data_IF_493584088701
#
_entry.id   IF_493584088701
#
_cell.length_a   1.000
_cell.length_b   1.000
_cell.length_c   1.000
_cell.angle_alpha   90.00
_cell.angle_beta   90.00
_cell.angle_gamma   90.00
#
_symmetry.space_group_name_H-M   'P 1'
#
loop_
_entity.id
_entity.type
_entity.pdbx_description
1 polymer ?
#
# COMPACT_ATOMS: atom_id res chain seq x y z
N UNK A 1 18.28 21.65 -19.76
CA UNK A 1 17.62 20.53 -21.24
C UNK A 1 17.01 19.05 -20.52
N UNK A 2 17.33 17.93 -19.07
CA UNK A 2 16.74 17.07 -18.39
C UNK A 2 15.21 17.38 -18.20
N UNK A 3 16.22 18.49 -16.92
CA UNK A 3 14.71 19.23 -15.70
C UNK A 3 13.53 19.22 -17.00
N UNK A 4 13.52 20.39 -17.91
CA UNK A 4 12.63 20.96 -18.68
C UNK A 4 11.93 19.74 -19.44
N UNK A 5 12.14 18.97 -19.58
CA UNK A 5 12.00 18.03 -20.75
C UNK A 5 11.02 16.77 -19.79
N UNK A 6 11.45 16.88 -18.31
CA UNK A 6 10.90 15.68 -17.17
C UNK A 6 9.50 16.62 -16.73
N UNK A 7 9.68 17.75 -16.84
CA UNK A 7 8.60 18.79 -16.07
C UNK A 7 7.38 19.01 -16.92
N UNK A 8 7.82 18.93 -18.65
CA UNK A 8 6.93 19.06 -19.45
C UNK A 8 6.19 17.73 -19.49
N UNK A 9 6.60 16.04 -19.06
CA UNK A 9 6.21 15.39 -19.57
C UNK A 9 5.22 14.58 -17.62
N UNK A 10 5.52 15.83 -16.95
CA UNK A 10 5.12 14.81 -15.56
C UNK A 10 3.51 16.17 -15.72
N UNK A 11 3.48 17.22 -16.26
CA UNK A 11 2.29 18.05 -16.44
C UNK A 11 1.29 17.23 -17.39
N UNK A 12 1.56 16.12 -17.68
CA UNK A 12 0.76 15.57 -18.33
C UNK A 12 -0.66 15.01 -17.77
N UNK A 13 -1.61 14.76 -18.20
CA UNK A 13 -2.85 14.52 -17.04
C UNK A 13 -2.40 12.90 -17.70
N UNK A 14 -3.27 12.15 -16.84
CA UNK A 14 -2.84 10.47 -16.74
C UNK A 14 -1.87 9.62 -17.01
N UNK A 15 -0.70 10.23 -16.36
CA UNK A 15 0.68 9.19 -16.22
C UNK A 15 0.94 8.52 -15.40
N UNK A 16 1.09 6.75 -15.87
CA UNK A 16 0.60 6.11 -15.23
C UNK A 16 1.70 6.23 -13.99
N UNK A 17 1.84 5.31 -12.68
CA UNK A 17 2.58 5.30 -11.65
C UNK A 17 4.30 4.97 -11.69
N UNK A 18 4.15 4.20 -12.98
CA UNK A 18 5.78 3.77 -12.81
C UNK A 18 6.42 5.15 -14.24
N UNK A 19 5.73 5.85 -14.51
CA UNK A 19 6.17 6.83 -15.34
C UNK A 19 6.27 8.03 -14.22
N UNK A 20 5.92 8.26 -13.21
CA UNK A 20 5.51 9.46 -12.72
C UNK A 20 7.11 8.68 -11.45
N UNK A 21 7.01 7.41 -11.13
CA UNK A 21 8.25 7.19 -10.15
C UNK A 21 9.48 7.08 -11.06
N UNK A 22 9.56 6.89 -12.65
CA UNK A 22 10.79 7.12 -13.24
C UNK A 22 11.23 8.72 -13.55
N UNK A 23 9.84 9.50 -13.42
CA UNK A 23 10.45 10.96 -13.83
C UNK A 23 10.80 11.81 -12.85
N UNK A 24 10.41 11.84 -11.41
CA UNK A 24 11.05 11.70 -10.23
C UNK A 24 12.30 11.19 -10.31
N UNK A 25 12.49 10.06 -10.34
CA UNK A 25 13.76 9.38 -10.00
C UNK A 25 14.97 10.09 -10.65
N UNK A 26 14.72 10.88 -12.20
CA UNK A 26 15.63 10.87 -13.34
C UNK A 26 15.54 12.66 -13.06
N UNK A 27 14.25 13.47 -13.06
CA UNK A 27 14.42 14.94 -12.09
C UNK A 27 15.45 15.26 -10.67
N UNK A 28 15.30 14.22 -9.47
CA UNK A 28 16.32 13.74 -8.82
C UNK A 28 17.88 13.83 -8.80
N UNK A 29 18.19 12.82 -9.67
CA UNK A 29 19.24 12.42 -10.01
C UNK A 29 19.73 13.87 -10.59
N UNK A 30 18.92 14.26 -12.09
CA UNK A 30 19.82 15.46 -12.60
C UNK A 30 20.22 16.76 -11.34
N UNK A 31 19.06 16.73 -10.62
CA UNK A 31 19.63 17.72 -9.62
C UNK A 31 20.70 17.80 -8.65
N UNK A 32 21.10 16.66 -8.65
CA UNK A 32 22.25 16.51 -7.67
C UNK A 32 23.47 16.50 -8.44
N UNK A 33 23.16 16.08 -10.23
CA UNK A 33 24.60 16.26 -10.37
C UNK A 33 24.85 17.78 -10.82
N UNK A 34 23.70 18.36 -10.60
CA UNK A 34 23.68 20.27 -10.88
C UNK A 34 24.47 21.01 -9.45
N UNK A 35 24.22 20.47 -8.65
CA UNK A 35 24.79 20.47 -6.84
C UNK A 35 26.21 20.08 -6.61
N UNK A 36 26.87 19.25 -7.37
CA UNK A 36 28.28 18.87 -7.28
C UNK A 36 29.69 20.18 -7.65
N UNK A 37 28.70 21.52 -8.35
CA UNK A 37 29.70 22.33 -8.59
C UNK A 37 29.72 23.07 -7.56
N UNK A 38 29.31 23.20 -6.27
CA UNK A 38 29.52 23.92 -5.28
C UNK A 38 29.37 23.33 -3.79
N UNK A 39 30.51 23.50 -3.18
CA UNK A 39 30.37 22.81 -2.04
C UNK A 39 29.51 22.53 -1.27
N UNK A 40 29.01 21.62 -0.64
CA UNK A 40 28.24 21.47 0.98
C UNK A 40 27.51 20.17 0.63
N UNK A 41 27.72 19.63 1.77
CA UNK A 41 26.45 18.48 1.76
C UNK A 41 25.42 18.15 2.08
N UNK A 42 24.74 19.38 2.03
CA UNK A 42 22.92 19.38 2.32
C UNK A 42 22.00 18.93 1.38
N UNK A 43 22.73 18.27 -0.08
CA UNK A 43 21.79 18.33 -1.19
C UNK A 43 20.81 17.08 -1.65
N UNK A 44 20.31 15.99 -0.21
CA UNK A 44 18.92 14.92 -0.93
C UNK A 44 17.90 14.88 -0.16
N UNK A 45 18.22 16.28 0.82
CA UNK A 45 16.64 16.27 1.68
C UNK A 45 15.86 17.67 1.34
N UNK A 46 16.96 18.51 0.37
CA UNK A 46 16.23 19.57 -0.35
C UNK A 46 15.57 19.51 -1.32
N UNK A 47 16.28 18.59 -2.44
CA UNK A 47 15.92 18.38 -3.29
C UNK A 47 14.67 17.32 -4.05
N UNK A 48 14.33 16.45 -2.58
CA UNK A 48 12.86 16.06 -2.73
C UNK A 48 11.90 16.67 -2.27
N UNK A 49 12.35 17.91 -1.62
CA UNK A 49 11.04 19.05 -0.62
C UNK A 49 10.91 19.65 -2.27
N UNK A 50 12.08 20.19 -2.62
CA UNK A 50 11.94 20.98 -3.79
C UNK A 50 11.27 20.66 -4.71
N UNK A 51 11.22 19.12 -5.23
CA UNK A 51 10.45 18.69 -6.07
C UNK A 51 9.14 18.17 -5.92
N UNK A 52 8.77 17.85 -4.52
CA UNK A 52 7.02 18.26 -4.41
C UNK A 52 6.72 19.03 -3.69
N UNK A 53 7.35 20.53 -3.80
CA UNK A 53 6.81 21.42 -4.23
C UNK A 53 6.68 21.97 -5.34
N UNK A 54 7.25 21.77 -6.27
CA UNK A 54 7.17 22.40 -7.82
C UNK A 54 5.99 21.23 -8.48
N UNK A 55 5.89 19.98 -7.78
CA UNK A 55 4.89 19.15 -8.40
C UNK A 55 3.51 19.52 -7.03
N UNK A 56 3.25 20.16 -6.60
CA UNK A 56 2.12 20.10 -5.72
C UNK A 56 2.04 18.90 -4.94
N UNK A 57 2.84 18.01 -4.12
CA UNK A 57 2.82 17.16 -3.76
C UNK A 57 4.06 17.01 -2.55
N UNK A 58 3.55 16.32 -1.35
CA UNK A 58 4.43 16.11 -0.22
C UNK A 58 5.89 15.44 -0.65
N UNK A 59 7.00 15.79 0.04
CA UNK A 59 8.44 15.19 -0.11
C UNK A 59 8.07 13.62 0.07
N UNK A 60 7.61 13.22 1.05
CA UNK A 60 7.12 11.92 1.51
C UNK A 60 6.29 10.70 -0.34
N UNK A 61 5.54 11.75 -0.82
CA UNK A 61 4.92 10.85 -2.03
C UNK A 61 5.70 10.94 -3.18
N UNK A 62 7.05 12.42 -2.99
CA UNK A 62 8.05 11.65 -4.50
C UNK A 62 8.46 10.61 -3.83
N UNK A 63 9.23 10.48 -2.86
CA UNK A 63 10.07 9.10 -2.33
C UNK A 63 9.25 8.05 -2.07
N UNK A 64 8.13 7.97 -2.67
CA UNK A 64 7.19 7.16 -2.39
C UNK A 64 7.21 6.09 -3.96
N UNK A 65 7.00 7.53 -4.78
CA UNK A 65 6.97 7.52 -6.14
C UNK A 65 8.10 6.53 -6.69
N UNK A 66 9.44 7.87 -6.30
CA UNK A 66 10.59 6.88 -6.76
C UNK A 66 10.97 5.82 -6.35
N UNK A 67 10.40 5.33 -5.25
CA UNK A 67 10.98 4.01 -4.72
C UNK A 67 9.94 2.84 -4.89
N UNK A 68 9.04 3.26 -6.19
CA UNK A 68 8.26 1.83 -7.16
C UNK A 68 9.45 1.42 -8.04
N UNK A 69 10.52 2.36 -8.76
CA UNK A 69 11.51 2.16 -9.20
C UNK A 69 12.42 1.00 -8.88
N UNK A 70 12.12 0.13 -7.96
CA UNK A 70 12.67 -0.92 -6.87
C UNK A 70 12.21 -1.70 -7.31
N UNK A 71 10.63 -1.98 -7.89
CA UNK A 71 10.01 -3.29 -7.78
C UNK A 71 10.41 -3.74 -9.50
N UNK A 72 10.25 -4.98 -9.50
CA UNK A 72 10.55 -6.10 -10.69
C UNK A 72 9.46 -5.45 -11.85
N UNK A 73 9.94 -5.66 -13.05
CA UNK A 73 8.70 -4.98 -14.51
C UNK A 73 7.68 -5.36 -14.09
N UNK A 74 7.37 -6.80 -13.98
CA UNK A 74 6.07 -7.47 -14.24
C UNK A 74 5.18 -6.57 -12.96
N UNK A 75 5.87 -6.59 -11.47
CA UNK A 75 5.23 -5.75 -10.41
C UNK A 75 4.95 -4.40 -10.58
N UNK A 76 5.53 -3.80 -11.36
CA UNK A 76 5.31 -2.40 -11.26
C UNK A 76 4.43 -2.09 -12.59
N UNK A 77 4.43 -2.97 -13.59
CA UNK A 77 3.39 -3.27 -14.69
C UNK A 77 2.21 -3.48 -14.21
N UNK A 78 1.58 -4.41 -12.55
CA UNK A 78 0.56 -4.87 -12.09
C UNK A 78 0.92 -3.54 -11.05
N UNK A 79 1.30 -2.40 -11.47
CA UNK A 79 0.51 -1.34 -10.38
C UNK A 79 -0.07 -0.49 -11.47
N UNK A 80 1.06 0.02 -12.82
CA UNK A 80 0.15 0.43 -14.10
C UNK A 80 -1.27 0.25 -14.46
N UNK A 81 -1.39 -1.09 -14.32
CA UNK A 81 -2.83 -1.92 -14.46
C UNK A 81 -3.99 -1.76 -13.70
N UNK A 82 -3.31 -1.10 -12.34
CA UNK A 82 -4.13 -0.74 -11.19
C UNK A 82 -4.85 -2.03 -10.07
N UNK A 83 -3.91 -3.54 -10.67
CA UNK A 83 -3.75 -4.59 -9.71
C UNK A 83 -3.00 -4.52 -7.98
N UNK A 84 -2.11 -3.85 -8.28
CA UNK A 84 -2.13 -3.77 -6.81
C UNK A 84 -2.03 -2.51 -6.97
N UNK A 85 -2.84 -1.93 -5.80
CA UNK A 85 -2.52 -0.55 -5.38
C UNK A 85 -1.40 -0.10 -5.18
N UNK A 86 -1.12 2.03 -5.15
CA UNK A 86 0.29 2.02 -4.85
C UNK A 86 0.97 2.04 -3.76
N UNK A 87 0.05 2.10 -2.28
CA UNK A 87 0.46 1.66 -0.94
C UNK A 87 1.35 0.19 -0.77
N UNK A 88 0.61 -0.50 -1.21
CA UNK A 88 1.33 -2.16 -0.71
C UNK A 88 2.23 -2.04 -2.36
N UNK A 89 2.06 -1.94 -3.33
CA UNK A 89 3.36 -1.96 -3.68
C UNK A 89 4.93 -0.80 -3.61
N UNK A 90 4.53 0.42 -2.72
CA UNK A 90 5.68 1.01 -2.33
C UNK A 90 6.19 -0.19 -0.94
N UNK A 91 5.51 -0.74 -0.33
CA UNK A 91 6.08 -1.75 0.64
C UNK A 91 6.80 -3.26 0.30
N UNK A 92 6.33 -3.42 -1.07
CA UNK A 92 6.86 -4.69 -1.78
C UNK A 92 8.16 -4.47 -2.10
N UNK A 93 8.50 -3.03 -2.81
CA UNK A 93 9.57 -2.40 -3.58
C UNK A 93 11.04 -2.31 -2.07
N UNK A 94 10.36 -2.35 -1.18
CA UNK A 94 11.75 -3.16 0.08
C UNK A 94 12.05 -4.81 0.15
N UNK A 95 11.19 -6.12 -0.36
CA UNK A 95 11.41 -7.11 -0.62
C UNK A 95 13.08 -6.99 -1.95
N UNK A 96 13.43 -8.30 -1.97
CA UNK A 96 14.60 -8.66 -2.55
C UNK A 96 14.25 -8.86 -3.90
N UNK A 97 14.88 -8.61 -4.91
CA UNK A 97 14.62 -9.48 -6.42
C UNK A 97 13.87 -10.35 -6.55
N UNK A 98 14.45 -11.52 -5.41
CA UNK A 98 14.50 -12.95 -5.52
C UNK A 98 12.51 -12.87 -5.01
N UNK A 99 12.81 -12.76 -3.83
CA UNK A 99 11.42 -12.50 -2.93
C UNK A 99 10.07 -11.85 -4.27
N UNK A 100 10.21 -10.75 -4.61
CA UNK A 100 9.39 -10.05 -5.68
C UNK A 100 9.61 -11.10 -6.92
N UNK A 101 10.38 -11.77 -7.51
CA UNK A 101 10.30 -13.04 -8.63
C UNK A 101 8.72 -13.86 -7.89
N UNK A 102 9.05 -14.39 -6.91
CA UNK A 102 8.51 -15.45 -6.17
C UNK A 102 7.11 -14.98 -6.03
N UNK A 103 6.96 -13.81 -5.67
CA UNK A 103 5.56 -12.87 -5.37
C UNK A 103 4.78 -12.70 -6.46
N UNK A 104 5.34 -12.98 -7.62
CA UNK A 104 5.00 -12.10 -8.83
C UNK A 104 4.27 -13.44 -9.33
N UNK A 105 5.03 -15.02 -9.19
CA UNK A 105 4.57 -16.21 -9.77
C UNK A 105 3.63 -16.54 -8.98
N UNK A 106 3.26 -16.40 -7.37
CA UNK A 106 2.66 -16.62 -6.67
C UNK A 106 1.21 -16.10 -6.85
N UNK A 107 1.29 -14.44 -7.13
CA UNK A 107 -0.22 -13.90 -7.55
C UNK A 107 -0.38 -14.43 -8.83
N UNK A 108 0.37 -14.94 -9.64
CA UNK A 108 0.02 -15.59 -10.92
C UNK A 108 -1.11 -16.68 -10.57
N UNK A 109 -0.60 -17.71 -9.93
CA UNK A 109 -1.13 -19.37 -9.58
C UNK A 109 -2.31 -18.77 -8.50
N UNK A 110 -2.24 -18.00 -7.98
CA UNK A 110 -3.57 -18.18 -6.96
C UNK A 110 -4.38 -16.66 -7.11
N UNK A 111 -4.29 -15.95 -8.20
CA UNK A 111 -5.26 -14.85 -8.52
C UNK A 111 -5.28 -13.56 -7.55
N UNK A 112 -4.55 -13.73 -6.86
CA UNK A 112 -4.35 -12.85 -5.14
C UNK A 112 -2.99 -11.99 -5.80
N UNK A 113 -4.16 -10.70 -4.99
CA UNK A 113 -2.69 -9.49 -4.87
C UNK A 113 -3.31 -8.97 -3.54
N UNK A 114 -1.45 -8.81 -2.91
CA UNK A 114 -1.47 -8.65 -1.40
C UNK A 114 -2.19 -7.27 -0.97
N UNK A 115 -2.74 -7.09 -0.03
CA UNK A 115 -3.27 -6.30 0.55
C UNK A 115 -2.07 -4.94 1.45
N UNK A 116 -2.10 -3.85 1.85
CA UNK A 116 -1.53 -3.25 2.61
C UNK A 116 -0.80 -3.87 4.01
N UNK A 117 -1.62 -4.42 4.13
CA UNK A 117 -1.17 -5.61 6.04
C UNK A 117 -0.54 -6.50 5.49
N UNK A 118 -0.66 -6.79 4.57
CA UNK A 118 -0.15 -8.05 4.12
C UNK A 118 1.38 -7.69 3.88
N UNK A 119 1.55 -6.78 2.55
CA UNK A 119 2.79 -6.12 1.88
C UNK A 119 3.81 -5.76 3.08
N UNK A 120 3.35 -4.78 4.13
CA UNK A 120 3.94 -4.68 5.03
C UNK A 120 4.45 -5.47 6.10
N UNK A 121 3.83 -7.17 6.22
CA UNK A 121 4.41 -8.20 7.16
C UNK A 121 5.18 -8.75 6.31
N UNK A 122 5.01 -8.64 4.55
CA UNK A 122 5.91 -9.33 3.98
C UNK A 122 7.49 -8.60 4.00
N UNK A 123 7.18 -7.05 3.97
CA UNK A 123 8.42 -6.45 4.09
C UNK A 123 8.92 -6.36 5.44
N UNK A 124 8.02 -6.52 6.52
CA UNK A 124 9.17 -6.94 7.93
C UNK A 124 9.99 -8.27 8.12
N UNK A 125 9.36 -9.46 7.61
CA UNK A 125 9.71 -10.68 7.61
C UNK A 125 11.19 -11.08 6.51
N UNK A 126 11.35 -10.07 5.04
CA UNK A 126 12.29 -10.01 4.64
C UNK A 126 13.47 -9.55 5.04
N UNK A 127 13.26 -8.11 6.00
CA UNK A 127 14.19 -7.34 6.86
C UNK A 127 14.97 -8.25 7.61
N UNK A 128 13.81 -9.23 8.38
CA UNK A 128 14.56 -10.53 9.12
C UNK A 128 15.09 -11.23 8.68
N UNK A 129 15.21 -11.65 7.50
CA UNK A 129 15.15 -12.69 6.37
C UNK A 129 14.70 -14.38 6.83
N UNK A 130 13.29 -14.12 7.24
CA UNK A 130 12.49 -14.76 7.66
C UNK A 130 11.27 -14.86 6.17
N UNK A 131 11.19 -14.30 4.96
CA UNK A 131 10.38 -14.59 4.02
C UNK A 131 10.61 -15.84 3.06
N UNK A 132 10.45 -16.73 3.69
CA UNK A 132 10.28 -17.89 2.58
C UNK A 132 9.41 -18.31 1.78
N UNK A 133 9.18 -18.54 0.67
CA UNK A 133 8.08 -18.92 -0.09
C UNK A 133 7.32 -19.68 0.16
N UNK A 134 7.07 -20.78 1.56
CA UNK A 134 5.90 -21.32 1.76
C UNK A 134 5.13 -19.77 2.96
N UNK A 135 5.89 -19.16 3.87
CA UNK A 135 5.43 -17.98 4.31
C UNK A 135 4.88 -17.00 3.91
N UNK A 136 5.44 -16.70 2.04
CA UNK A 136 4.49 -15.97 0.97
C UNK A 136 3.64 -16.68 0.85
N UNK A 137 3.68 -17.41 0.59
CA UNK A 137 2.13 -18.36 -0.01
C UNK A 137 1.29 -18.40 1.24
N UNK A 138 1.45 -18.44 2.69
CA UNK A 138 0.91 -18.36 3.44
C UNK A 138 -0.15 -17.06 3.60
N UNK A 139 1.13 -16.05 3.26
CA UNK A 139 0.29 -14.36 4.01
C UNK A 139 -0.28 -14.05 2.77
N UNK A 140 0.07 -14.78 1.80
CA UNK A 140 -0.56 -14.43 0.69
C UNK A 140 -2.20 -14.86 0.10
N UNK A 141 -2.71 -15.98 0.45
CA UNK A 141 -3.54 -17.14 0.83
C UNK A 141 -4.84 -16.51 1.60
N UNK A 142 -3.92 -15.64 2.89
CA UNK A 142 -4.94 -15.67 4.20
C UNK A 142 -5.58 -15.13 3.82
N UNK A 143 -7.11 -15.05 4.19
CA UNK A 143 -8.23 -14.47 4.28
C UNK A 143 -8.35 -12.75 4.78
N UNK A 144 -8.52 -12.08 4.17
CA UNK A 144 -8.50 -10.65 3.89
C UNK A 144 -9.90 -9.99 4.79
N UNK A 145 -9.27 -9.43 5.91
CA UNK A 145 -10.37 -9.04 6.68
C UNK A 145 -11.51 -8.32 6.11
N UNK A 146 -11.11 -7.58 5.00
CA UNK A 146 -12.59 -7.17 4.06
C UNK A 146 -13.30 -8.37 3.58
N UNK A 147 -12.95 -9.23 3.14
CA UNK A 147 -13.51 -10.84 2.69
C UNK A 147 -14.25 -11.62 3.38
N UNK A 148 -13.95 -11.59 4.75
CA UNK A 148 -15.10 -11.90 5.94
C UNK A 148 -16.56 -11.24 5.60
N UNK A 149 -17.59 -11.65 5.51
CA UNK A 149 -18.88 -11.08 5.60
C UNK A 149 -19.05 -10.77 6.92
N UNK A 150 -18.80 -9.39 6.43
CA UNK A 150 -19.40 -8.85 7.93
C UNK A 150 -20.88 -7.59 7.66
N UNK A 151 -21.52 -8.16 9.13
CA UNK A 151 -23.07 -7.17 9.13
C UNK A 151 -22.42 -6.12 9.91
N UNK A 152 -22.52 -4.71 9.07
CA UNK A 152 -22.36 -3.62 10.04
C UNK A 152 -23.56 -2.81 10.10
N UNK A 153 -24.47 -2.72 11.50
CA UNK A 153 -25.10 -2.00 11.75
C UNK A 153 -24.68 -0.60 12.55
N UNK A 154 -25.79 0.19 11.91
CA UNK A 154 -25.27 1.64 12.26
C UNK A 154 -25.33 1.71 14.47
N UNK A 155 -24.72 2.00 15.05
CA UNK A 155 -24.64 2.18 16.63
C UNK A 155 -26.20 3.04 16.84
N UNK A 156 -26.57 4.34 16.33
CA UNK A 156 -27.88 4.93 16.21
C UNK A 156 -29.10 4.25 16.23
N UNK A 157 -29.14 3.39 15.55
CA UNK A 157 -30.19 2.66 15.09
C UNK A 157 -30.19 1.20 16.33
N UNK A 158 -29.32 1.11 17.05
CA UNK A 158 -29.29 0.32 17.90
C UNK A 158 -29.83 0.94 19.34
N UNK A 159 -29.70 2.34 19.19
CA UNK A 159 -29.34 3.25 20.49
C UNK A 159 -30.61 2.90 21.51
N UNK A 160 -31.73 3.00 20.74
CA UNK A 160 -33.00 3.43 20.89
C UNK A 160 -33.91 2.16 21.60
N UNK A 161 -33.20 0.99 21.52
CA UNK A 161 -33.09 -0.14 22.45
C UNK A 161 -32.43 -0.43 23.28
N UNK A 162 -31.41 -0.21 23.78
CA UNK A 162 -30.46 -0.16 24.67
C UNK A 162 -30.35 0.86 25.70
N UNK A 163 -30.12 0.78 27.06
CA UNK A 163 -29.38 1.76 27.74
C UNK A 163 -28.61 2.80 27.39
N UNK A 164 -28.52 4.22 27.88
CA UNK A 164 -27.57 5.12 27.02
C UNK A 164 -26.52 4.49 27.74
N UNK A 165 -26.14 4.22 28.73
CA UNK A 165 -24.92 4.02 29.46
C UNK A 165 -23.90 2.45 28.69
N UNK A 166 -24.31 1.27 27.97
CA UNK A 166 -24.15 0.61 27.23
C UNK A 166 -23.40 0.75 25.99
N UNK A 167 -21.95 -0.09 25.89
CA UNK A 167 -21.12 0.47 25.13
C UNK A 167 -21.39 -0.87 23.89
N UNK A 168 -20.54 -0.19 22.60
CA UNK A 168 -20.98 -1.33 21.37
C UNK A 168 -20.99 -2.60 21.72
N UNK A 169 -19.76 -2.69 22.70
CA UNK A 169 -19.63 -4.43 22.84
C UNK A 169 -20.33 -5.31 23.59
N UNK A 170 -21.19 -4.13 24.54
CA UNK A 170 -22.20 -4.96 25.56
C UNK A 170 -23.52 -4.86 24.73
N UNK A 171 -24.00 -4.14 23.26
CA UNK A 171 -24.93 -4.16 22.60
C UNK A 171 -24.59 -5.29 21.90
N UNK A 172 -23.50 -5.57 21.41
CA UNK A 172 -23.25 -6.65 20.91
C UNK A 172 -23.45 -7.89 21.42
N UNK A 173 -22.94 -8.28 22.59
CA UNK A 173 -23.20 -9.27 23.40
C UNK A 173 -24.69 -9.75 23.69
N UNK A 174 -25.75 -8.81 23.68
CA UNK A 174 -26.73 -8.54 24.20
C UNK A 174 -27.54 -9.08 22.56
N UNK A 175 -27.34 -8.65 21.77
CA UNK A 175 -27.70 -8.91 20.98
C UNK A 175 -27.56 -10.63 20.42
N UNK A 176 -26.46 -10.87 20.42
CA UNK A 176 -26.27 -12.47 20.37
C UNK A 176 -26.96 -13.32 21.23
N UNK A 177 -27.25 -12.82 22.17
CA UNK A 177 -27.65 -13.77 23.45
C UNK A 177 -29.15 -13.93 22.84
N UNK A 178 -29.85 -12.53 22.34
CA UNK A 178 -31.32 -13.17 22.36
C UNK A 178 -31.96 -13.82 20.48
N UNK A 179 -30.45 -13.23 19.98
CA UNK A 179 -30.42 -14.48 18.50
C UNK A 179 -30.13 -16.15 19.02
N UNK A 180 -29.18 -16.32 20.05
CA UNK A 180 -28.82 -17.77 20.39
C UNK A 180 -30.40 -18.19 21.17
N UNK A 181 -30.90 -17.41 21.77
CA UNK A 181 -32.42 -17.78 22.25
C UNK A 181 -33.41 -17.86 21.33
N UNK A 182 -33.57 -17.44 20.57
CA UNK A 182 -34.77 -17.34 19.31
C UNK A 182 -33.99 -18.56 18.37
N UNK A 183 -32.74 -18.93 18.37
CA UNK A 183 -32.91 -20.39 17.46
C UNK A 183 -33.26 -21.29 18.33
N UNK A 184 -32.71 -21.13 19.49
CA UNK A 184 -32.85 -22.23 20.89
C UNK A 184 -34.64 -22.64 20.35
N UNK A 185 -35.41 -21.44 20.56
CA UNK A 185 -36.88 -21.68 20.64
C UNK A 185 -37.55 -22.29 19.11
N UNK A 186 -36.54 -22.03 18.23
CA UNK A 186 -36.86 -22.23 16.98
C UNK A 186 -36.32 -23.77 16.58
N UNK A 187 -35.86 -24.25 17.00
CA UNK A 187 -35.70 -25.92 17.01
C UNK A 187 -36.59 -27.08 17.96
N UNK A 188 -37.60 -26.64 18.35
CA UNK A 188 -38.19 -27.29 19.29
C UNK A 188 -39.77 -27.67 18.49
#
# INVERSE_FOLDING_TARGET
AVILMVDSNLQRENLLPSEKAFAYKMKLEAMKHQGKSTSVQLAPKLTTEQIGYEAGISKDVVKRYIRLTNLVPPLLQMVDDGRIAFSPAVELSYLTRDEQAELWDLIGREDATPSLSQALRMKQLSREAKLTPEVLYAILTEEKPNQKEQIRIKTESLRKYFPRNYSAQQMEREIIKLLEARYRAKGR
#
